data_IF_192199594883
#
_entry.id   IF_192199594883
#
_cell.length_a   1.000
_cell.length_b   1.000
_cell.length_c   1.000
_cell.angle_alpha   90.00
_cell.angle_beta   90.00
_cell.angle_gamma   90.00
#
_symmetry.space_group_name_H-M   'P 1'
#
loop_
_entity.id
_entity.type
_entity.pdbx_description
1 polymer ?
#
# COMPACT_ATOMS: atom_id res chain seq x y z
N UNK A 1 20.27 -39.47 -3.86
CA UNK A 1 19.09 -39.55 -5.01
C UNK A 1 18.50 -39.48 -3.41
N UNK A 2 17.72 -37.95 -3.32
CA UNK A 2 16.33 -37.13 -3.54
C UNK A 2 15.18 -37.77 -2.87
N UNK A 3 14.47 -37.26 -2.00
CA UNK A 3 14.08 -36.01 -1.47
C UNK A 3 13.30 -36.10 0.26
N UNK A 4 13.73 -34.84 1.15
CA UNK A 4 12.72 -34.90 2.08
C UNK A 4 11.73 -34.04 2.14
N UNK A 5 10.44 -34.40 2.21
CA UNK A 5 9.41 -33.85 1.93
C UNK A 5 9.05 -32.85 3.55
N UNK A 6 9.23 -31.97 3.24
CA UNK A 6 9.27 -30.91 4.57
C UNK A 6 7.83 -29.99 3.82
N UNK A 7 6.86 -29.95 5.18
CA UNK A 7 5.57 -29.67 5.58
C UNK A 7 5.80 -28.60 5.37
N UNK A 8 4.26 -28.17 3.97
CA UNK A 8 3.79 -26.95 4.08
C UNK A 8 2.60 -26.69 4.61
N UNK A 9 2.78 -26.46 6.10
CA UNK A 9 1.74 -26.04 7.04
C UNK A 9 1.41 -24.50 6.39
N UNK A 10 -0.23 -24.25 5.63
CA UNK A 10 -0.75 -23.47 5.49
C UNK A 10 -1.67 -22.95 6.81
N UNK A 11 -1.03 -21.57 7.23
CA UNK A 11 -1.66 -21.10 8.21
C UNK A 11 -2.91 -20.02 7.31
N UNK A 12 -4.23 -20.34 7.65
CA UNK A 12 -5.04 -19.42 7.17
C UNK A 12 -5.36 -18.23 8.12
N UNK A 13 -4.90 -17.22 7.99
CA UNK A 13 -5.06 -16.31 8.98
C UNK A 13 -6.71 -15.80 8.46
N UNK A 14 -7.20 -16.12 9.50
CA UNK A 14 -8.67 -15.59 9.70
C UNK A 14 -8.51 -14.21 10.34
N UNK A 15 -9.04 -13.33 8.74
CA UNK A 15 -9.37 -11.79 9.79
C UNK A 15 -10.44 -11.39 10.38
N UNK A 16 -10.21 -11.12 11.46
CA UNK A 16 -10.73 -10.99 13.02
C UNK A 16 -11.14 -9.94 12.26
N UNK A 17 -12.63 -9.18 12.45
CA UNK A 17 -13.25 -7.47 11.77
C UNK A 17 -13.64 -7.27 13.43
N UNK A 18 -12.52 -6.44 13.92
CA UNK A 18 -12.60 -5.39 14.82
C UNK A 18 -13.68 -4.24 14.73
N UNK A 19 -14.87 -4.38 14.93
CA UNK A 19 -15.98 -3.55 15.30
C UNK A 19 -15.81 -2.46 16.36
N UNK A 20 -15.33 -1.01 15.47
CA UNK A 20 -14.88 -0.16 16.50
C UNK A 20 -16.42 0.38 16.68
N UNK A 21 -17.19 0.65 17.69
CA UNK A 21 -18.20 1.54 18.41
C UNK A 21 -18.28 2.72 17.88
N UNK A 22 -18.99 3.55 17.11
CA UNK A 22 -18.98 5.10 16.52
C UNK A 22 -19.78 5.95 17.58
N UNK A 23 -18.86 6.52 18.53
CA UNK A 23 -19.02 7.72 18.72
C UNK A 23 -19.79 9.24 17.69
N UNK A 24 -20.77 9.90 18.67
CA UNK A 24 -21.66 10.76 17.93
C UNK A 24 -20.80 11.65 16.63
N UNK A 25 -21.76 12.28 16.03
CA UNK A 25 -20.93 12.60 14.79
C UNK A 25 -20.67 14.20 15.14
N UNK A 26 -19.24 14.17 15.36
CA UNK A 26 -18.65 15.33 15.76
C UNK A 26 -17.46 15.45 14.82
N UNK A 27 -18.18 16.81 13.90
CA UNK A 27 -17.02 17.08 12.69
C UNK A 27 -15.69 17.62 13.38
N UNK A 28 -14.88 17.23 13.04
CA UNK A 28 -13.36 17.21 13.63
C UNK A 28 -12.08 16.49 13.26
N UNK A 29 -11.22 17.02 13.41
CA UNK A 29 -9.84 16.20 12.96
C UNK A 29 -9.94 14.91 13.29
N UNK A 30 -10.30 14.27 14.22
CA UNK A 30 -9.64 12.74 14.60
C UNK A 30 -11.25 12.38 13.78
N UNK A 31 -12.33 12.59 14.29
CA UNK A 31 -13.92 12.18 14.06
C UNK A 31 -14.36 11.90 12.23
N UNK A 32 -13.19 12.71 11.45
CA UNK A 32 -13.49 13.00 10.17
C UNK A 32 -12.16 12.13 9.31
N UNK A 33 -11.41 11.30 10.20
CA UNK A 33 -9.93 10.92 9.79
C UNK A 33 -10.15 9.77 9.72
N UNK A 34 -9.82 8.83 8.43
CA UNK A 34 -9.67 7.54 7.56
C UNK A 34 -8.32 7.01 7.38
N UNK A 35 -8.31 5.66 7.63
CA UNK A 35 -7.12 5.10 7.07
C UNK A 35 -7.40 3.64 6.44
N UNK A 36 -6.82 4.11 5.30
CA UNK A 36 -7.31 2.69 4.59
C UNK A 36 -6.14 1.57 4.59
N UNK A 37 -6.62 0.51 4.63
CA UNK A 37 -5.60 -0.48 4.55
C UNK A 37 -5.62 -1.48 3.42
N UNK A 38 -4.58 -1.53 2.16
CA UNK A 38 -5.04 -2.18 1.14
C UNK A 38 -3.39 -3.33 1.40
N UNK A 39 -4.20 -4.56 1.25
CA UNK A 39 -2.97 -5.99 1.11
C UNK A 39 -3.23 -5.92 -0.38
N UNK A 40 -1.97 -6.55 -1.20
CA UNK A 40 -2.11 -7.11 -2.93
C UNK A 40 -0.86 -8.34 -2.79
N UNK A 41 -1.82 -9.42 -2.76
CA UNK A 41 -0.65 -10.28 -3.44
C UNK A 41 -0.64 -10.09 -4.72
N UNK A 42 0.59 -10.26 -5.52
CA UNK A 42 0.52 -10.33 -7.10
C UNK A 42 1.71 -11.10 -7.91
N UNK A 43 1.15 -12.29 -8.30
CA UNK A 43 2.11 -12.48 -9.47
C UNK A 43 1.76 -12.47 -10.87
N UNK A 44 3.20 -11.93 -11.14
CA UNK A 44 3.84 -11.52 -12.42
C UNK A 44 4.66 -12.50 -13.22
N UNK A 45 4.57 -12.96 -14.63
CA UNK A 45 4.59 -13.58 -15.17
C UNK A 45 5.01 -13.05 -16.85
N UNK A 46 5.76 -12.61 -17.55
CA UNK A 46 5.75 -12.39 -19.00
C UNK A 46 7.18 -13.27 -19.80
N UNK A 47 7.30 -13.62 -20.61
CA UNK A 47 8.02 -14.31 -21.37
C UNK A 47 7.92 -13.40 -22.56
N UNK A 48 9.53 -13.35 -23.13
CA UNK A 48 10.31 -12.03 -23.59
C UNK A 48 11.19 -12.90 -24.71
N UNK A 49 11.21 -12.55 -26.32
CA UNK A 49 12.00 -13.15 -27.57
C UNK A 49 12.90 -12.05 -27.07
N UNK A 50 14.32 -13.27 -27.02
CA UNK A 50 15.96 -12.62 -27.16
C UNK A 50 16.23 -11.67 -26.54
N UNK A 51 15.69 -12.14 -24.95
CA UNK A 51 16.02 -11.23 -23.07
C UNK A 51 15.53 -12.18 -22.19
N UNK A 52 16.13 -12.21 -21.20
CA UNK A 52 15.69 -12.81 -19.88
C UNK A 52 13.88 -12.36 -19.70
N UNK A 53 13.19 -13.52 -19.44
CA UNK A 53 11.70 -13.28 -18.93
C UNK A 53 11.66 -12.15 -17.37
N UNK A 54 11.01 -11.46 -17.57
CA UNK A 54 10.11 -11.04 -16.08
C UNK A 54 9.19 -11.88 -15.11
N UNK A 55 9.49 -12.71 -13.95
CA UNK A 55 9.01 -13.49 -13.37
C UNK A 55 9.22 -12.48 -11.79
N UNK A 56 7.48 -12.69 -11.10
CA UNK A 56 7.89 -12.39 -9.68
C UNK A 56 6.69 -12.58 -8.98
N UNK A 57 6.90 -12.55 -7.80
CA UNK A 57 5.65 -12.81 -7.10
C UNK A 57 5.69 -11.98 -5.53
N UNK A 58 5.01 -10.92 -5.32
CA UNK A 58 5.12 -9.82 -4.61
C UNK A 58 4.15 -9.41 -3.67
N UNK A 59 3.80 -9.57 -2.12
CA UNK A 59 2.91 -8.71 -1.45
C UNK A 59 3.18 -7.74 -0.89
N UNK A 60 2.54 -6.86 -1.31
CA UNK A 60 2.13 -5.35 -1.37
C UNK A 60 1.19 -5.23 0.15
N UNK A 61 1.72 -4.06 0.83
CA UNK A 61 1.03 -2.81 1.44
C UNK A 61 1.24 -1.96 1.37
N UNK A 62 -0.32 -1.65 1.10
CA UNK A 62 -0.49 0.38 1.20
C UNK A 62 -1.19 0.76 1.65
N UNK A 63 -0.81 1.88 3.12
CA UNK A 63 -1.04 2.21 3.95
C UNK A 63 -2.11 4.13 3.30
N UNK A 64 -3.25 4.16 3.07
CA UNK A 64 -3.39 5.46 3.22
C UNK A 64 -4.25 6.32 4.23
N UNK A 65 -3.90 7.41 5.11
CA UNK A 65 -4.18 8.25 5.96
C UNK A 65 -4.79 9.66 5.44
N UNK A 66 -5.92 9.91 5.62
CA UNK A 66 -6.62 11.38 5.01
C UNK A 66 -7.19 11.72 6.84
N UNK A 67 -6.82 12.71 7.08
CA UNK A 67 -7.46 13.71 8.73
C UNK A 67 -8.88 14.15 8.01
N UNK A 68 -9.26 14.65 9.35
CA UNK A 68 -10.48 15.65 9.03
C UNK A 68 -9.71 16.96 9.16
N UNK A 69 -10.35 17.96 8.72
CA UNK A 69 -10.38 19.09 8.94
C UNK A 69 -9.92 20.10 10.53
N UNK A 70 -8.93 20.11 10.94
CA UNK A 70 -9.03 21.02 12.24
C UNK A 70 -9.37 22.43 11.87
N UNK A 71 -9.77 22.81 12.86
CA UNK A 71 -10.80 23.94 12.91
C UNK A 71 -11.90 24.52 11.20
N UNK A 72 -11.93 22.95 11.00
CA UNK A 72 -12.80 23.44 9.54
C UNK A 72 -11.75 24.22 8.55
N UNK A 73 -10.51 23.97 8.83
CA UNK A 73 -9.69 24.89 7.91
C UNK A 73 -8.72 23.71 7.49
N UNK A 74 -7.64 22.93 8.34
CA UNK A 74 -6.61 22.68 7.93
C UNK A 74 -6.32 20.92 8.52
N UNK A 75 -5.66 20.58 7.23
CA UNK A 75 -6.26 18.65 7.42
C UNK A 75 -4.54 18.51 6.83
N UNK A 76 -4.29 17.15 6.84
CA UNK A 76 -2.79 16.53 6.25
C UNK A 76 -3.35 14.88 5.97
N UNK A 77 -2.82 14.75 4.75
CA UNK A 77 -2.94 13.55 4.06
C UNK A 77 -1.89 12.88 3.81
N UNK A 78 -1.23 12.08 4.16
CA UNK A 78 -0.34 10.58 3.83
C UNK A 78 -0.35 9.59 3.44
N UNK A 79 0.61 9.24 2.47
CA UNK A 79 -0.02 7.45 1.84
C UNK A 79 1.69 6.63 2.06
N UNK A 80 1.83 5.37 2.47
CA UNK A 80 2.97 4.74 2.49
C UNK A 80 3.16 3.22 1.44
N UNK A 81 3.71 2.76 1.48
CA UNK A 81 3.48 1.76 -0.14
C UNK A 81 5.30 0.92 0.49
N UNK A 82 4.80 -0.45 0.62
CA UNK A 82 5.80 -1.39 0.77
C UNK A 82 5.31 -2.01 -0.19
N UNK A 83 6.12 -3.29 -0.71
CA UNK A 83 6.21 -4.38 -1.53
C UNK A 83 7.20 -5.31 -1.38
N UNK A 84 7.26 -6.71 -0.49
CA UNK A 84 7.82 -7.74 -0.34
C UNK A 84 7.93 -8.72 -1.01
N UNK A 85 9.37 -9.17 -1.35
CA UNK A 85 9.39 -10.30 -2.24
C UNK A 85 9.42 -11.49 -1.49
N UNK A 86 7.71 -12.29 -1.95
CA UNK A 86 7.83 -13.74 -2.18
C UNK A 86 8.71 -15.02 -2.71
N UNK A 87 8.34 -14.30 -3.90
CA UNK A 87 9.57 -15.13 -5.05
C UNK A 87 9.84 -14.41 -6.07
N UNK A 88 11.39 -14.17 -6.46
CA UNK A 88 11.78 -13.24 -7.41
C UNK A 88 13.26 -14.06 -7.98
N UNK A 89 13.07 -14.64 -8.72
CA UNK A 89 14.60 -14.97 -9.43
C UNK A 89 15.43 -13.87 -9.87
N UNK A 90 16.89 -14.08 -9.80
CA UNK A 90 17.68 -13.26 -9.78
C UNK A 90 18.04 -13.64 -11.83
N UNK A 91 18.40 -12.83 -12.26
CA UNK A 91 17.97 -12.07 -14.00
C UNK A 91 16.80 -12.22 -13.89
N UNK A 92 15.54 -12.34 -13.67
CA UNK A 92 14.19 -12.17 -13.67
C UNK A 92 13.88 -10.92 -13.71
N UNK A 93 14.39 -9.79 -13.26
CA UNK A 93 13.44 -8.44 -12.95
C UNK A 93 12.85 -7.60 -13.62
N UNK A 94 12.08 -6.63 -13.78
CA UNK A 94 11.69 -5.56 -14.51
C UNK A 94 10.02 -6.23 -14.82
N UNK A 95 9.71 -7.00 -13.31
CA UNK A 95 8.18 -6.60 -13.64
C UNK A 95 7.60 -5.46 -12.96
N UNK A 96 8.31 -4.78 -12.56
CA UNK A 96 7.78 -3.47 -11.40
C UNK A 96 6.86 -3.82 -9.98
N UNK A 97 6.94 -5.39 -9.53
CA UNK A 97 6.39 -5.33 -8.44
C UNK A 97 7.45 -5.43 -7.35
N UNK A 98 9.22 -5.03 -7.89
CA UNK A 98 10.05 -5.50 -6.86
C UNK A 98 10.99 -4.61 -7.51
N UNK A 99 12.02 -3.73 -6.81
CA UNK A 99 13.03 -3.39 -6.93
C UNK A 99 14.60 -4.15 -7.42
N UNK A 100 14.86 -4.05 -8.60
CA UNK A 100 16.08 -4.83 -9.24
C UNK A 100 17.44 -3.90 -8.99
N UNK A 101 18.12 -4.53 -8.09
CA UNK A 101 19.28 -4.37 -7.34
C UNK A 101 20.34 -5.29 -8.30
N UNK A 102 20.96 -4.51 -8.83
CA UNK A 102 22.51 -5.70 -9.27
C UNK A 102 21.89 -6.97 -10.16
N UNK A 103 20.52 -7.42 -10.90
CA UNK A 103 19.85 -8.04 -11.13
C UNK A 103 19.66 -9.29 -10.04
N UNK A 104 19.10 -8.63 -8.55
CA UNK A 104 18.84 -9.15 -7.81
C UNK A 104 17.39 -8.67 -7.44
N UNK A 105 16.28 -9.36 -7.35
CA UNK A 105 14.75 -8.50 -6.86
C UNK A 105 15.07 -8.50 -5.15
N UNK A 106 14.25 -7.32 -4.97
CA UNK A 106 13.89 -6.94 -3.45
C UNK A 106 13.11 -6.31 -3.17
N UNK A 107 12.42 -6.63 -2.01
CA UNK A 107 11.18 -5.63 -1.37
C UNK A 107 11.34 -3.97 -1.37
N UNK A 108 11.11 -3.30 -1.65
CA UNK A 108 11.37 -1.88 -1.59
C UNK A 108 9.76 -1.12 -0.76
N UNK A 109 9.93 0.09 0.03
CA UNK A 109 9.24 0.70 1.09
C UNK A 109 9.42 2.42 0.22
N UNK A 110 7.83 2.84 -0.29
CA UNK A 110 8.13 4.25 -0.43
C UNK A 110 6.58 4.75 0.22
N UNK A 111 7.27 6.69 0.55
CA UNK A 111 6.18 7.39 0.79
C UNK A 111 5.58 7.69 -0.72
N UNK A 112 3.99 7.92 -0.88
CA UNK A 112 3.70 8.15 -1.76
C UNK A 112 3.31 9.61 -1.82
N UNK A 113 2.86 9.85 -0.80
CA UNK A 113 2.08 11.33 -0.61
C UNK A 113 2.32 11.79 1.34
N UNK A 114 2.56 12.99 1.54
CA UNK A 114 2.74 13.65 2.44
C UNK A 114 2.47 15.61 2.28
N UNK A 115 1.04 15.76 2.50
CA UNK A 115 0.21 16.31 2.01
C UNK A 115 -0.36 17.19 3.34
N UNK A 116 -0.41 18.57 3.37
CA UNK A 116 -1.26 19.60 4.39
C UNK A 116 -2.71 20.08 3.29
N UNK A 117 -3.63 20.04 3.53
CA UNK A 117 -4.58 20.34 3.20
C UNK A 117 -5.14 21.63 3.62
N UNK A 118 -6.49 22.85 2.97
CA UNK A 118 -7.04 24.02 3.62
C UNK A 118 -7.91 23.75 3.10
N UNK A 119 -9.21 24.17 3.76
CA UNK A 119 -10.34 24.27 3.18
C UNK A 119 -10.61 25.64 3.72
N UNK A 120 -10.99 26.11 2.46
CA UNK A 120 -11.51 27.85 2.49
C UNK A 120 -12.85 27.91 2.26
N UNK A 121 -13.72 28.57 2.95
CA UNK A 121 -14.90 28.21 3.18
C UNK A 121 -15.83 28.99 1.98
N UNK A 122 -16.78 27.84 1.61
CA UNK A 122 -17.34 28.21 0.13
C UNK A 122 -18.12 29.77 0.07
N UNK A 123 -18.09 30.61 1.42
CA UNK A 123 -18.31 32.42 1.31
C UNK A 123 -17.92 33.37 0.48
N UNK A 124 -17.41 32.62 -0.45
CA UNK A 124 -16.29 34.21 -1.07
C UNK A 124 -17.33 34.94 -1.91
N UNK A 125 -18.57 35.11 -1.67
CA UNK A 125 -18.99 36.09 -2.08
C UNK A 125 -17.74 37.33 -2.65
N UNK A 126 -17.49 37.98 -3.26
CA UNK A 126 -16.85 38.74 -4.02
C UNK A 126 -18.02 39.37 -4.87
N UNK A 127 -18.51 40.64 -4.07
CA UNK A 127 -19.34 41.86 -4.68
C UNK A 127 -18.76 42.72 -4.94
N UNK A 128 -18.71 43.04 -6.45
CA UNK A 128 -17.88 44.62 -6.65
C UNK A 128 -18.41 45.26 -6.21
#
# INVERSE_FOLDING_TARGET
MLIKHTFLSTAILAATSLSMQAAEPSHGFFNDSSLDLNLRSYYFNRDKVGRADSIALSQALRLDFTSGYAYDLLGFDASLFSSQKLSGEAGKGGTGLLQDERGSQRGYSKIGQALVKLKLGDNVNLNP
#
